data_IF_644383711342
#
_entry.id   IF_644383711342
#
_cell.length_a   1.000
_cell.length_b   1.000
_cell.length_c   1.000
_cell.angle_alpha   90.00
_cell.angle_beta   90.00
_cell.angle_gamma   90.00
#
_symmetry.space_group_name_H-M   'P 1'
#
loop_
_entity.id
_entity.type
_entity.pdbx_description
1 polymer ?
#
# COMPACT_ATOMS: atom_id res chain seq x y z
N UNK A 1 -45.71 -21.38 16.41
CA UNK A 1 -44.73 -22.53 15.38
C UNK A 1 -44.20 -21.93 14.13
N UNK A 2 -43.17 -22.07 13.72
CA UNK A 2 -41.77 -21.31 13.32
C UNK A 2 -42.73 -20.56 11.75
N UNK A 3 -41.82 -19.92 11.14
CA UNK A 3 -41.55 -19.76 9.91
C UNK A 3 -41.16 -18.53 9.26
N UNK A 4 -39.19 -19.01 9.52
CA UNK A 4 -37.98 -18.20 8.95
C UNK A 4 -38.62 -17.72 7.75
N UNK A 5 -38.41 -16.61 7.30
CA UNK A 5 -38.22 -16.06 6.09
C UNK A 5 -37.22 -15.50 5.94
N UNK A 6 -35.90 -16.04 5.03
CA UNK A 6 -34.84 -16.33 4.34
C UNK A 6 -34.55 -14.98 3.22
N UNK A 7 -33.98 -14.18 3.46
CA UNK A 7 -34.04 -13.24 2.23
C UNK A 7 -32.23 -12.80 2.47
N UNK A 8 -31.74 -13.68 1.87
CA UNK A 8 -30.54 -13.93 0.63
C UNK A 8 -30.15 -12.78 -0.11
N UNK A 9 -29.44 -11.82 0.54
CA UNK A 9 -28.65 -11.11 -0.91
C UNK A 9 -27.17 -10.95 -0.56
N UNK A 10 -26.50 -12.16 -0.31
CA UNK A 10 -25.17 -12.30 0.14
C UNK A 10 -24.32 -12.24 -1.18
N UNK A 11 -25.13 -11.99 -2.37
CA UNK A 11 -23.99 -12.47 -4.00
C UNK A 11 -23.42 -11.46 -4.44
N UNK A 12 -23.43 -10.08 -4.36
CA UNK A 12 -22.73 -8.74 -4.97
C UNK A 12 -21.17 -8.16 -3.93
N UNK A 13 -21.50 -9.05 -2.81
CA UNK A 13 -20.07 -7.92 -1.71
C UNK A 13 -19.08 -9.14 -1.54
N UNK A 14 -18.54 -10.00 -2.22
CA UNK A 14 -17.46 -10.80 -2.24
C UNK A 14 -16.46 -10.90 -2.74
N UNK A 15 -15.99 -9.79 -3.44
CA UNK A 15 -15.13 -9.84 -4.12
C UNK A 15 -13.57 -9.05 -3.53
N UNK A 16 -14.07 -8.33 -2.42
CA UNK A 16 -12.96 -7.58 -1.67
C UNK A 16 -12.29 -8.39 -0.49
N UNK A 17 -13.52 -9.38 0.04
CA UNK A 17 -12.40 -11.06 1.18
C UNK A 17 -11.77 -11.38 0.52
N UNK A 18 -11.91 -11.96 -1.08
CA UNK A 18 -10.52 -12.62 -1.68
C UNK A 18 -9.36 -12.19 -1.79
N UNK A 19 -9.14 -10.77 -1.48
CA UNK A 19 -8.15 -10.13 -2.04
C UNK A 19 -7.44 -10.09 -0.88
N UNK A 20 -7.41 -9.90 0.70
CA UNK A 20 -6.59 -9.91 1.90
C UNK A 20 -6.33 -11.53 2.44
N UNK A 21 -7.06 -12.56 1.75
CA UNK A 21 -6.67 -13.67 2.41
C UNK A 21 -5.64 -14.22 1.24
N UNK A 22 -5.40 -13.83 0.35
CA UNK A 22 -4.80 -14.56 -0.92
C UNK A 22 -3.51 -14.48 -1.85
N UNK A 23 -2.48 -13.52 -1.05
CA UNK A 23 -2.09 -13.15 -1.97
C UNK A 23 -0.77 -12.77 -1.26
N UNK A 24 0.17 -12.93 -0.48
CA UNK A 24 1.47 -13.07 0.42
C UNK A 24 2.44 -13.78 -0.14
N UNK A 25 2.55 -14.12 -1.55
CA UNK A 25 3.85 -14.32 -2.19
C UNK A 25 4.07 -13.75 -3.85
N UNK A 26 2.69 -12.64 -4.43
CA UNK A 26 3.09 -12.56 -5.34
C UNK A 26 3.02 -11.09 -5.98
N UNK A 27 3.36 -10.27 -4.84
CA UNK A 27 3.62 -8.58 -5.83
C UNK A 27 4.89 -7.74 -5.60
N UNK A 28 5.82 -8.77 -5.98
CA UNK A 28 7.38 -7.97 -6.11
C UNK A 28 7.37 -7.46 -7.41
N UNK A 29 6.82 -8.24 -9.09
CA UNK A 29 6.77 -7.88 -9.84
C UNK A 29 6.18 -6.30 -10.59
N UNK A 30 4.79 -6.04 -9.92
CA UNK A 30 3.99 -5.10 -10.31
C UNK A 30 4.63 -3.59 -10.17
N UNK A 31 5.37 -3.81 -9.10
CA UNK A 31 5.63 -1.93 -8.22
C UNK A 31 6.45 -2.00 -9.67
N UNK A 32 7.80 -2.59 -9.71
CA UNK A 32 8.80 -2.06 -10.98
C UNK A 32 8.58 -1.65 -12.23
N UNK A 33 7.61 -1.92 -12.50
CA UNK A 33 6.72 -1.43 -13.88
C UNK A 33 6.56 0.02 -13.99
N UNK A 34 5.84 0.47 -12.73
CA UNK A 34 5.54 2.11 -12.50
C UNK A 34 6.24 2.94 -12.33
N UNK A 35 7.39 2.36 -11.97
CA UNK A 35 8.51 3.34 -11.97
C UNK A 35 9.58 4.15 -13.43
N UNK A 36 8.86 3.03 -13.99
CA UNK A 36 9.96 3.31 -15.68
C UNK A 36 9.06 4.91 -16.25
N UNK A 37 7.35 4.72 -16.14
CA UNK A 37 6.69 5.34 -16.78
C UNK A 37 6.84 7.61 -15.87
N UNK A 38 7.41 7.00 -14.83
CA UNK A 38 7.60 8.35 -13.70
C UNK A 38 8.40 9.40 -14.72
N UNK A 39 10.05 8.48 -15.50
CA UNK A 39 11.15 9.35 -16.04
C UNK A 39 10.86 9.50 -17.04
N UNK A 40 10.09 9.23 -18.14
CA UNK A 40 9.83 9.63 -19.26
C UNK A 40 8.57 10.92 -19.26
N UNK A 41 7.59 10.95 -18.05
CA UNK A 41 6.73 12.28 -17.86
C UNK A 41 7.70 13.61 -17.40
N UNK A 42 9.00 13.26 -16.74
CA UNK A 42 9.50 14.45 -16.28
C UNK A 42 10.40 15.03 -17.55
N UNK A 43 10.89 14.48 -18.22
CA UNK A 43 11.66 15.08 -19.28
C UNK A 43 10.53 16.05 -20.26
N UNK A 44 9.26 16.29 -20.61
CA UNK A 44 8.46 16.73 -21.63
C UNK A 44 7.88 18.05 -20.59
N UNK A 45 8.14 18.42 -18.92
CA UNK A 45 7.43 18.84 -17.99
C UNK A 45 8.68 20.61 -18.24
N UNK A 46 9.88 19.89 -18.48
CA UNK A 46 10.78 21.01 -18.94
C UNK A 46 10.73 22.22 -20.03
N UNK A 47 9.74 22.08 -20.43
CA UNK A 47 9.50 22.97 -21.67
C UNK A 47 8.58 23.84 -21.87
N UNK A 48 7.67 23.89 -20.57
CA UNK A 48 6.16 24.75 -20.16
C UNK A 48 6.90 26.16 -19.69
N UNK A 49 6.17 27.22 -20.36
CA UNK A 49 7.22 28.75 -19.90
C UNK A 49 5.90 28.97 -18.56
N UNK A 50 6.33 29.89 -17.25
CA UNK A 50 6.01 30.08 -16.43
C UNK A 50 4.37 31.18 -16.30
N UNK A 51 3.27 30.68 -15.95
CA UNK A 51 2.67 32.18 -15.56
C UNK A 51 2.20 31.78 -13.81
N UNK A 52 2.35 32.80 -13.28
CA UNK A 52 2.64 33.17 -11.62
C UNK A 52 0.90 33.30 -11.58
N UNK A 53 0.17 32.13 -10.34
CA UNK A 53 -1.60 32.27 -9.96
C UNK A 53 -0.89 32.92 -8.11
N UNK A 54 -2.00 33.37 -7.92
CA UNK A 54 -2.31 34.09 -6.68
C UNK A 54 -2.38 33.40 -5.67
N UNK A 55 -1.99 34.01 -4.93
CA UNK A 55 -2.36 33.07 -2.96
C UNK A 55 -3.90 33.14 -3.17
N UNK A 56 -4.46 31.84 -2.90
CA UNK A 56 -5.62 31.36 -1.96
C UNK A 56 -5.75 31.66 -0.40
N UNK A 57 -6.29 32.24 -0.11
CA UNK A 57 -6.87 32.46 1.74
C UNK A 57 -6.76 30.81 1.97
N UNK A 58 -6.14 30.11 2.42
CA UNK A 58 -6.85 28.56 3.09
C UNK A 58 -7.38 29.14 4.01
N UNK A 59 -8.80 28.86 4.42
CA UNK A 59 -9.47 28.12 5.66
C UNK A 59 -8.79 26.85 6.37
N UNK A 60 -8.38 27.72 7.59
CA UNK A 60 -7.23 26.55 9.12
C UNK A 60 -8.09 24.89 8.80
N UNK A 61 -7.20 24.19 8.77
CA UNK A 61 -7.67 22.55 8.51
C UNK A 61 -8.34 22.37 9.90
N UNK A 62 -9.84 22.04 10.45
CA UNK A 62 -10.30 21.43 11.08
C UNK A 62 -9.63 20.52 11.52
N UNK A 63 -9.26 20.58 12.64
CA UNK A 63 -8.04 19.50 13.40
C UNK A 63 -9.68 18.22 13.52
N UNK A 64 -9.45 16.96 12.91
CA UNK A 64 -9.71 16.15 12.43
C UNK A 64 -9.90 15.61 14.37
N UNK A 65 -10.92 15.65 15.42
CA UNK A 65 -10.47 15.00 16.45
C UNK A 65 -9.91 13.61 16.66
N UNK A 66 -9.09 13.32 17.33
CA UNK A 66 -8.61 12.42 17.76
C UNK A 66 -9.51 11.04 17.91
N UNK A 67 -9.90 10.11 17.38
CA UNK A 67 -10.87 8.95 18.25
C UNK A 67 -10.51 9.04 19.75
N UNK A 68 -10.98 8.91 20.43
CA UNK A 68 -10.49 9.06 22.06
C UNK A 68 -9.60 7.06 21.68
N UNK A 69 -8.58 7.31 22.67
CA UNK A 69 -7.73 6.68 22.94
C UNK A 69 -8.26 6.03 23.98
N UNK A 70 -9.07 4.49 24.07
CA UNK A 70 -10.14 3.79 24.88
C UNK A 70 -9.21 3.27 26.30
N UNK A 71 -9.69 3.84 27.14
CA UNK A 71 -8.69 3.32 28.78
C UNK A 71 -8.09 2.23 28.91
N UNK A 72 -7.21 2.07 29.74
CA UNK A 72 -6.48 0.46 30.13
C UNK A 72 -7.24 0.17 31.28
N UNK A 73 -8.31 -0.79 31.15
CA UNK A 73 -8.50 -1.42 32.30
C UNK A 73 -7.73 -2.09 33.54
N UNK A 74 -7.56 -2.40 34.63
CA UNK A 74 -6.70 -3.08 35.61
C UNK A 74 -6.70 -4.34 35.61
N UNK A 75 -7.55 -5.38 34.13
CA UNK A 75 -6.76 -5.69 33.50
C UNK A 75 -5.98 -6.13 32.94
N UNK A 76 -5.36 -5.03 32.51
CA UNK A 76 -4.44 -4.59 31.35
C UNK A 76 -5.31 -4.62 29.93
N UNK A 77 -6.71 -5.24 30.43
CA UNK A 77 -7.53 -4.95 28.49
C UNK A 77 -8.03 -3.43 28.02
N UNK A 78 -8.01 -3.24 26.72
CA UNK A 78 -8.84 -1.53 26.52
C UNK A 78 -10.41 -2.00 26.42
N UNK A 79 -10.57 -0.53 27.25
CA UNK A 79 -12.22 -0.65 27.37
C UNK A 79 -12.96 -1.09 25.75
N UNK A 80 -12.57 -0.74 25.08
CA UNK A 80 -13.54 -1.55 23.96
C UNK A 80 -13.20 -2.88 23.31
N UNK A 81 -12.47 -4.06 24.38
CA UNK A 81 -12.32 -5.47 24.08
C UNK A 81 -13.59 -5.67 25.01
N UNK A 82 -14.34 -7.21 24.79
CA UNK A 82 -15.24 -7.99 25.66
C UNK A 82 -13.63 -8.81 26.63
N UNK A 83 -14.04 -9.63 27.81
CA UNK A 83 -13.41 -10.55 28.65
C UNK A 83 -12.74 -11.73 27.38
N UNK A 84 -13.95 -11.68 26.80
CA UNK A 84 -13.45 -13.37 26.06
C UNK A 84 -12.88 -13.40 25.02
N UNK A 85 -12.84 -12.04 24.45
CA UNK A 85 -11.85 -11.77 22.66
C UNK A 85 -10.24 -11.27 23.87
N UNK A 86 -10.29 -10.62 24.84
CA UNK A 86 -8.76 -10.44 24.83
C UNK A 86 -8.46 -11.98 25.86
N UNK A 87 -9.24 -12.63 26.74
CA UNK A 87 -8.35 -13.89 27.00
C UNK A 87 -7.74 -14.69 25.77
N UNK A 88 -8.42 -14.60 24.60
CA UNK A 88 -8.35 -15.37 23.12
C UNK A 88 -7.21 -14.72 22.39
N UNK A 89 -7.17 -13.54 22.48
CA UNK A 89 -5.68 -12.61 22.17
C UNK A 89 -4.79 -12.74 23.06
N UNK A 90 -4.86 -13.09 24.55
CA UNK A 90 -3.58 -13.25 25.29
C UNK A 90 -3.11 -14.57 25.05
N UNK A 91 -3.95 -15.82 25.06
CA UNK A 91 -3.78 -16.94 24.42
C UNK A 91 -2.76 -17.10 23.52
N UNK A 92 -3.17 -16.59 22.14
CA UNK A 92 -2.64 -16.44 20.91
C UNK A 92 -1.37 -15.94 21.28
N UNK A 93 -0.73 -14.87 22.20
CA UNK A 93 -0.07 -14.40 21.60
C UNK A 93 1.01 -15.02 22.61
N UNK A 94 0.42 -16.11 23.31
CA UNK A 94 1.57 -16.69 24.85
C UNK A 94 2.89 -17.11 23.90
N UNK A 95 2.86 -17.70 22.74
CA UNK A 95 4.03 -17.97 21.95
C UNK A 95 4.63 -17.22 21.15
N UNK A 96 4.28 -16.12 21.40
CA UNK A 96 5.23 -15.33 20.16
C UNK A 96 6.30 -14.94 20.86
N UNK A 97 6.83 -14.66 20.40
CA UNK A 97 8.23 -13.56 20.35
C UNK A 97 7.78 -12.34 20.23
N UNK A 98 8.19 -11.21 21.68
CA UNK A 98 7.39 -9.95 21.49
C UNK A 98 6.00 -9.63 22.09
N UNK A 99 5.72 -10.69 22.39
CA UNK A 99 4.34 -10.72 22.51
C UNK A 99 3.37 -9.43 22.73
N UNK A 100 4.05 -8.50 24.02
CA UNK A 100 3.93 -7.35 23.74
C UNK A 100 3.49 -6.24 22.79
N UNK A 101 4.18 -6.27 21.82
CA UNK A 101 4.66 -5.53 20.99
C UNK A 101 3.54 -5.94 19.92
N UNK A 102 3.52 -7.17 19.89
CA UNK A 102 2.50 -7.99 18.55
C UNK A 102 1.28 -7.39 19.28
N UNK A 103 0.59 -7.69 20.69
CA UNK A 103 -0.45 -7.67 21.15
C UNK A 103 -0.94 -6.41 20.69
N UNK A 104 -0.30 -5.32 20.92
CA UNK A 104 -0.63 -3.94 20.63
C UNK A 104 -0.77 -3.69 19.44
N UNK A 105 0.13 -3.83 18.66
CA UNK A 105 -0.10 -4.22 17.00
C UNK A 105 -1.87 -5.05 16.72
N UNK A 106 -1.85 -5.99 17.17
CA UNK A 106 -2.90 -6.50 16.96
C UNK A 106 -4.37 -5.68 17.42
N UNK A 107 -4.21 -5.30 18.29
CA UNK A 107 -5.43 -4.47 19.02
C UNK A 107 -5.22 -3.36 18.23
N UNK A 108 -4.39 -2.53 17.56
CA UNK A 108 -4.89 -1.81 17.05
C UNK A 108 -5.13 -1.94 15.27
N UNK A 109 -4.54 -2.91 14.94
CA UNK A 109 -5.39 -3.56 13.79
C UNK A 109 -6.72 -3.91 13.92
N UNK A 110 -7.16 -4.61 15.04
CA UNK A 110 -8.89 -5.04 15.11
C UNK A 110 -9.46 -3.80 15.45
N UNK A 111 -8.66 -2.75 15.96
CA UNK A 111 -9.79 -1.77 15.76
C UNK A 111 -10.03 -0.97 14.34
N UNK A 112 -8.79 -1.04 13.38
CA UNK A 112 -8.85 -0.43 11.80
C UNK A 112 -10.26 -1.09 11.70
N UNK A 113 -9.99 -2.51 11.56
CA UNK A 113 -10.89 -3.42 10.68
C UNK A 113 -12.38 -2.77 11.19
N UNK A 114 -12.94 -3.19 12.68
CA UNK A 114 -13.66 -2.57 13.02
C UNK A 114 -14.15 -1.25 12.30
N UNK A 115 -13.40 -0.54 12.49
CA UNK A 115 -14.25 1.12 11.89
C UNK A 115 -14.48 1.17 10.55
N UNK A 116 -13.62 0.28 10.01
CA UNK A 116 -13.94 -0.07 8.35
C UNK A 116 -15.53 -0.60 8.23
N UNK A 117 -15.19 -1.64 8.82
CA UNK A 117 -16.83 -2.41 8.65
C UNK A 117 -17.93 -1.58 9.51
N UNK A 118 -17.60 -0.55 10.16
CA UNK A 118 -18.65 0.41 10.45
C UNK A 118 -18.97 1.67 9.53
N UNK A 119 -17.83 1.85 9.11
CA UNK A 119 -17.98 2.76 7.50
C UNK A 119 -18.99 2.42 6.88
N UNK A 120 -18.93 0.72 6.68
CA UNK A 120 -19.47 0.52 5.40
C UNK A 120 -20.74 0.04 5.94
N UNK A 121 -21.14 -0.28 7.13
CA UNK A 121 -22.32 -0.38 7.61
C UNK A 121 -23.00 0.53 7.13
N UNK A 122 -22.74 2.49 7.63
CA UNK A 122 -23.09 3.44 7.16
C UNK A 122 -23.26 3.78 5.90
N UNK A 123 -22.55 3.11 4.87
CA UNK A 123 -22.63 3.37 3.41
C UNK A 123 -24.47 4.10 3.43
N UNK A 124 -25.21 3.12 3.33
CA UNK A 124 -27.19 3.61 2.96
C UNK A 124 -27.95 4.57 4.29
N UNK A 125 -26.71 4.68 5.03
CA UNK A 125 -27.29 5.09 6.65
C UNK A 125 -27.36 6.88 6.10
N UNK A 126 -28.67 7.61 6.89
CA UNK A 126 -28.59 9.24 7.07
C UNK A 126 -27.36 9.37 7.77
N UNK A 127 -26.40 8.91 8.59
CA UNK A 127 -25.36 10.03 9.64
C UNK A 127 -24.70 10.00 8.67
N UNK A 128 -24.30 10.86 7.82
CA UNK A 128 -23.28 11.09 6.69
C UNK A 128 -22.14 11.82 7.45
N UNK A 129 -22.07 12.31 8.80
CA UNK A 129 -21.40 13.33 9.04
C UNK A 129 -20.65 11.91 10.18
N UNK A 130 -21.41 11.23 11.03
CA UNK A 130 -20.31 9.88 11.41
C UNK A 130 -19.86 8.70 10.22
N UNK A 131 -20.34 8.78 9.23
CA UNK A 131 -19.66 7.95 7.85
C UNK A 131 -18.23 8.52 7.64
N UNK A 132 -18.32 9.95 7.68
CA UNK A 132 -17.05 10.59 7.13
C UNK A 132 -15.88 10.84 8.16
N UNK A 133 -16.05 10.69 9.67
CA UNK A 133 -15.34 11.04 10.71
C UNK A 133 -15.04 9.93 11.01
N UNK A 134 -15.70 8.22 10.34
CA UNK A 134 -14.93 6.57 10.24
C UNK A 134 -14.25 6.82 9.39
N UNK A 135 -14.51 7.91 7.94
CA UNK A 135 -13.91 7.93 6.92
C UNK A 135 -12.57 8.15 6.70
N UNK A 136 -12.36 9.96 7.62
CA UNK A 136 -11.27 10.43 7.63
C UNK A 136 -10.21 9.96 8.63
N UNK A 137 -10.73 9.02 9.86
CA UNK A 137 -10.08 8.26 10.99
C UNK A 137 -9.29 7.36 10.41
N UNK A 138 -9.94 6.10 9.45
CA UNK A 138 -9.28 5.36 8.76
C UNK A 138 -8.02 5.68 7.66
N UNK A 139 -8.53 6.84 6.98
CA UNK A 139 -7.45 7.03 5.97
C UNK A 139 -6.15 8.04 6.56
N UNK A 140 -6.62 8.81 7.72
CA UNK A 140 -5.23 8.83 8.24
C UNK A 140 -4.30 7.62 9.20
N UNK A 141 -4.94 6.33 9.04
CA UNK A 141 -4.24 4.91 9.39
C UNK A 141 -3.80 4.54 8.35
N UNK A 142 -4.25 4.81 7.55
CA UNK A 142 -3.26 3.67 6.12
C UNK A 142 -2.25 3.57 6.09
N UNK A 143 -1.27 4.94 6.23
CA UNK A 143 0.44 4.53 5.90
C UNK A 143 0.80 3.69 7.28
N UNK A 144 0.42 3.74 8.27
CA UNK A 144 0.71 3.36 9.57
C UNK A 144 0.57 1.46 9.53
N UNK A 145 -0.52 0.89 8.54
CA UNK A 145 -0.69 -0.01 8.51
C UNK A 145 0.11 -0.77 7.38
N UNK A 146 0.20 -0.03 6.66
CA UNK A 146 1.22 -0.14 5.63
C UNK A 146 2.78 -0.60 6.07
N UNK A 147 3.12 0.19 6.82
CA UNK A 147 4.76 0.32 7.02
C UNK A 147 4.86 -0.57 8.20
N UNK A 148 3.57 -1.18 8.98
CA UNK A 148 3.42 -2.45 9.66
C UNK A 148 3.25 -3.96 9.40
N UNK A 149 3.38 -3.08 7.65
CA UNK A 149 2.66 -4.90 6.90
C UNK A 149 1.41 -5.32 6.61
N UNK A 150 0.69 -4.59 7.15
CA UNK A 150 -0.83 -5.21 7.40
C UNK A 150 -1.87 -4.99 6.24
N UNK A 151 -1.24 -4.03 5.50
CA UNK A 151 -2.02 -3.95 3.85
C UNK A 151 -0.94 -3.39 3.12
N UNK A 152 -0.78 -4.51 2.08
CA UNK A 152 0.14 -4.06 0.71
C UNK A 152 0.02 -2.46 0.39
N UNK A 153 0.92 -1.53 -0.35
CA UNK A 153 1.06 -0.24 -1.05
C UNK A 153 -0.44 -0.28 -1.71
N UNK A 154 -1.03 -1.49 -2.92
CA UNK A 154 -1.75 -1.67 -3.97
C UNK A 154 -3.30 -1.15 -2.75
N UNK A 155 -3.67 -2.13 -1.84
CA UNK A 155 -4.64 -2.17 -0.73
C UNK A 155 -4.98 -0.71 -0.47
N UNK A 156 -3.72 -0.08 0.43
CA UNK A 156 -3.83 1.10 0.91
C UNK A 156 -3.89 2.05 -0.11
N UNK A 157 -3.78 2.46 -1.30
CA UNK A 157 -4.50 3.18 -2.41
C UNK A 157 -5.83 2.99 -2.71
N UNK A 158 -6.27 1.72 -2.77
CA UNK A 158 -7.69 0.85 -3.22
C UNK A 158 -8.80 1.55 -1.94
N UNK A 159 -7.83 1.60 -0.90
CA UNK A 159 -8.70 1.51 0.49
C UNK A 159 -8.96 3.31 0.50
N UNK A 160 -7.82 3.83 0.69
CA UNK A 160 -7.63 5.52 0.27
C UNK A 160 -8.62 6.34 -0.94
N UNK A 161 -8.80 5.31 -1.91
CA UNK A 161 -9.67 5.60 -2.71
C UNK A 161 -11.08 5.72 -2.62
N UNK A 162 -11.63 4.54 -2.16
CA UNK A 162 -13.11 3.89 -1.86
C UNK A 162 -13.52 5.20 -1.02
N UNK A 163 -12.33 5.71 0.24
CA UNK A 163 -12.54 6.69 1.51
C UNK A 163 -12.77 8.05 0.89
N UNK A 164 -11.46 8.18 0.19
CA UNK A 164 -11.87 9.94 -0.74
C UNK A 164 -13.02 10.04 -1.40
N UNK A 165 -13.94 8.81 -2.02
CA UNK A 165 -14.97 9.10 -3.20
C UNK A 165 -16.16 9.50 -2.25
N UNK A 166 -16.37 8.89 -1.14
CA UNK A 166 -16.84 9.09 0.08
C UNK A 166 -16.76 10.32 0.62
N UNK A 167 -16.06 11.02 0.92
CA UNK A 167 -15.41 12.43 1.84
C UNK A 167 -15.29 13.57 0.68
N UNK A 168 -15.29 12.80 -0.56
CA UNK A 168 -14.68 14.03 -1.73
C UNK A 168 -15.61 14.07 -2.71
N UNK A 169 -16.83 15.19 -2.88
CA UNK A 169 -17.52 14.63 -4.12
C UNK A 169 -16.69 15.52 -4.95
N UNK A 170 -16.09 16.69 -5.08
CA UNK A 170 -15.36 17.70 -5.98
C UNK A 170 -14.16 16.37 -6.46
N UNK A 171 -14.09 15.59 -7.83
CA UNK A 171 -12.77 15.53 -8.43
C UNK A 171 -11.70 15.98 -8.85
N UNK A 172 -11.54 17.24 -8.63
CA UNK A 172 -10.10 17.94 -8.62
C UNK A 172 -9.85 17.69 -7.18
N UNK A 173 -10.38 18.01 -6.19
CA UNK A 173 -9.91 18.26 -5.00
C UNK A 173 -9.61 16.59 -4.35
N UNK A 174 -10.35 15.93 -5.11
CA UNK A 174 -9.95 13.87 -4.72
C UNK A 174 -8.89 13.72 -5.15
N UNK A 175 -8.31 13.71 -6.69
CA UNK A 175 -7.23 13.84 -7.37
C UNK A 175 -5.82 13.89 -6.49
N UNK A 176 -6.02 15.26 -6.32
CA UNK A 176 -4.79 16.40 -5.54
C UNK A 176 -4.86 14.96 -3.87
N UNK A 177 -6.05 14.88 -2.99
CA UNK A 177 -5.88 14.24 -2.11
C UNK A 177 -5.20 12.78 -2.23
N UNK A 178 -5.67 12.10 -2.88
CA UNK A 178 -5.22 10.68 -4.11
C UNK A 178 -3.50 10.72 -3.87
N UNK A 179 -3.12 11.87 -4.59
CA UNK A 179 -2.21 12.48 -4.87
C UNK A 179 -1.06 12.56 -3.50
N UNK A 180 -1.56 13.64 -2.78
CA UNK A 180 -0.75 12.93 -1.38
C UNK A 180 -1.44 12.39 -0.35
N UNK A 181 -2.27 11.02 -0.56
CA UNK A 181 -1.90 9.59 -0.23
C UNK A 181 -0.80 8.85 -0.80
N UNK A 182 -0.62 9.04 -2.29
CA UNK A 182 0.43 7.87 -2.79
C UNK A 182 1.63 8.37 -2.17
N UNK A 183 2.13 9.77 -1.76
CA UNK A 183 3.10 9.86 -1.49
C UNK A 183 3.67 9.63 -0.06
N UNK A 184 2.34 9.46 0.64
CA UNK A 184 2.65 9.50 2.67
C UNK A 184 2.83 7.96 2.14
N UNK A 185 2.13 6.83 1.11
CA UNK A 185 2.19 5.69 1.00
C UNK A 185 3.62 5.38 0.89
N UNK A 186 3.88 5.90 -0.17
CA UNK A 186 5.23 5.35 -0.71
C UNK A 186 6.65 5.63 0.43
N UNK A 187 6.59 6.68 1.03
CA UNK A 187 7.10 7.22 2.13
C UNK A 187 7.23 6.58 3.35
N UNK A 188 6.07 5.89 3.62
CA UNK A 188 5.78 4.51 4.69
C UNK A 188 6.82 3.53 4.27
N UNK A 189 6.79 2.87 3.25
CA UNK A 189 7.27 1.60 2.66
C UNK A 189 8.61 1.18 3.50
N UNK A 190 8.87 0.32 3.57
CA UNK A 190 10.02 -0.20 4.18
C UNK A 190 10.90 0.46 3.70
N UNK A 191 12.16 1.08 3.62
CA UNK A 191 12.83 1.83 3.87
C UNK A 191 14.11 1.28 3.70
N UNK A 192 14.59 0.08 2.53
CA UNK A 192 16.00 -0.78 2.40
C UNK A 192 16.88 -0.22 3.16
N UNK A 193 17.61 -0.61 3.91
CA UNK A 193 18.70 0.39 4.64
C UNK A 193 19.27 1.01 3.43
N UNK A 194 20.24 1.92 3.81
CA UNK A 194 21.09 2.77 2.93
C UNK A 194 22.39 1.79 2.32
N UNK A 195 22.73 0.75 3.21
CA UNK A 195 23.31 -0.46 2.69
C UNK A 195 22.54 -1.36 1.53
N UNK A 196 21.19 -1.75 1.87
CA UNK A 196 20.41 -2.76 1.04
C UNK A 196 20.54 -1.72 -0.38
N UNK A 197 20.07 -0.87 0.10
CA UNK A 197 20.31 -0.06 -0.94
C UNK A 197 21.45 0.30 -1.94
N UNK A 198 22.44 0.03 -1.13
CA UNK A 198 23.76 0.70 -2.45
C UNK A 198 24.22 -0.26 -2.51
N UNK A 199 23.78 -1.75 -2.44
CA UNK A 199 24.02 -2.88 -3.11
C UNK A 199 23.26 -3.61 -4.19
N UNK A 200 21.70 -3.30 -4.17
CA UNK A 200 21.31 -3.13 -5.08
C UNK A 200 21.05 -2.49 -5.91
N UNK A 201 21.88 -1.22 -5.74
CA UNK A 201 21.91 -0.15 -6.85
C UNK A 201 23.64 -1.06 -7.86
N UNK A 202 24.48 -1.28 -6.78
CA UNK A 202 25.84 -2.06 -7.68
C UNK A 202 25.61 -3.47 -8.24
N UNK A 203 24.47 -3.88 -7.64
CA UNK A 203 23.85 -5.57 -8.59
C UNK A 203 23.69 -4.37 -10.18
N UNK A 204 22.43 -3.42 -10.03
CA UNK A 204 21.75 -3.34 -10.78
C UNK A 204 23.13 -2.53 -12.23
N UNK A 205 24.09 -1.51 -11.72
CA UNK A 205 24.90 -1.06 -12.30
C UNK A 205 25.88 -1.83 -13.40
N UNK A 206 26.46 -3.22 -12.29
CA UNK A 206 27.10 -4.63 -12.93
C UNK A 206 26.49 -5.57 -14.02
N UNK A 207 24.84 -5.19 -14.18
CA UNK A 207 24.08 -5.65 -15.02
C UNK A 207 23.95 -5.09 -16.36
N UNK A 208 24.11 -3.64 -16.18
CA UNK A 208 23.78 -2.38 -17.03
C UNK A 208 25.44 -2.60 -18.06
N UNK A 209 26.76 -2.31 -16.89
CA UNK A 209 27.54 -3.07 -17.79
C UNK A 209 27.61 -3.99 -18.55
N UNK A 210 27.29 -5.35 -18.32
CA UNK A 210 27.70 -6.41 -19.15
C UNK A 210 26.25 -6.05 -20.27
N UNK A 211 24.98 -5.76 -19.67
CA UNK A 211 24.14 -5.78 -21.35
C UNK A 211 24.73 -4.89 -22.64
N UNK A 212 25.24 -3.34 -21.77
CA UNK A 212 25.94 -2.54 -22.72
C UNK A 212 27.00 -3.28 -23.34
N UNK A 213 28.36 -4.04 -22.40
CA UNK A 213 28.83 -4.55 -23.30
C UNK A 213 28.32 -5.69 -24.58
N UNK A 214 27.33 -5.84 -23.66
CA UNK A 214 27.07 -7.70 -24.91
C UNK A 214 26.50 -6.51 -26.27
N UNK A 215 25.32 -5.48 -25.96
CA UNK A 215 24.88 -4.63 -27.11
C UNK A 215 26.24 -4.25 -27.98
N UNK A 216 27.42 -3.82 -27.34
CA UNK A 216 28.07 -2.91 -28.21
C UNK A 216 28.67 -4.14 -29.14
N UNK A 217 29.35 -5.25 -28.85
CA UNK A 217 30.04 -6.62 -29.55
C UNK A 217 28.86 -7.07 -30.33
N UNK A 218 27.83 -7.43 -30.43
CA UNK A 218 26.42 -7.47 -31.41
C UNK A 218 26.32 -6.11 -32.55
N UNK A 219 26.51 -4.96 -31.80
CA UNK A 219 26.37 -4.22 -32.87
C UNK A 219 27.66 -4.16 -33.85
N UNK A 220 28.95 -4.38 -33.26
CA UNK A 220 30.11 -4.62 -34.33
C UNK A 220 30.46 -5.36 -35.21
N UNK A 221 28.75 -6.63 -34.94
CA UNK A 221 29.01 -7.26 -35.98
C UNK A 221 28.95 -7.11 -37.34
N UNK A 222 29.52 -7.63 -38.50
CA UNK A 222 28.57 -6.93 -39.81
C UNK A 222 27.24 -7.34 -39.65
N UNK A 223 26.13 -6.51 -40.64
CA UNK A 223 25.10 -6.20 -40.40
C UNK A 223 24.43 -8.19 -40.85
N UNK A 224 24.87 -8.76 -41.96
CA UNK A 224 24.77 -10.11 -42.40
C UNK A 224 25.28 -11.41 -41.90
N UNK A 225 25.81 -11.22 -40.33
CA UNK A 225 26.50 -11.86 -39.36
C UNK A 225 26.01 -11.65 -37.84
N UNK A 226 24.85 -10.66 -37.77
CA UNK A 226 24.31 -10.51 -37.00
C UNK A 226 22.97 -11.85 -36.56
N UNK A 227 23.27 -12.77 -35.19
CA UNK A 227 22.40 -13.32 -34.65
C UNK A 227 21.28 -12.90 -33.74
N UNK A 228 19.95 -12.31 -33.77
CA UNK A 228 19.46 -11.91 -32.66
C UNK A 228 19.27 -12.93 -31.56
N UNK A 229 18.82 -14.11 -32.14
CA UNK A 229 18.81 -15.31 -31.20
C UNK A 229 19.94 -15.29 -30.46
N UNK A 230 20.89 -15.12 -31.03
CA UNK A 230 22.22 -15.15 -30.03
C UNK A 230 22.29 -14.08 -28.98
N UNK A 231 21.89 -12.74 -29.18
CA UNK A 231 21.98 -11.35 -28.61
C UNK A 231 21.09 -11.46 -27.29
N UNK A 232 20.23 -12.28 -27.48
CA UNK A 232 18.58 -12.51 -26.33
C UNK A 232 19.00 -13.83 -25.32
N UNK A 233 19.53 -14.82 -25.69
CA UNK A 233 20.37 -15.60 -24.86
C UNK A 233 21.62 -15.24 -24.05
N UNK A 234 22.44 -14.53 -24.43
CA UNK A 234 23.41 -13.94 -23.91
C UNK A 234 23.00 -13.04 -22.72
N UNK A 235 22.01 -11.63 -23.03
CA UNK A 235 21.40 -11.15 -22.28
C UNK A 235 20.83 -11.65 -21.19
N UNK A 236 19.87 -12.76 -20.77
CA UNK A 236 19.27 -13.88 -20.49
C UNK A 236 20.35 -14.18 -19.53
N UNK A 237 21.46 -14.60 -19.82
CA UNK A 237 23.04 -15.42 -19.53
C UNK A 237 22.88 -14.06 -17.98
N UNK A 238 23.60 -13.14 -18.93
CA UNK A 238 23.89 -11.88 -17.82
C UNK A 238 22.61 -11.69 -17.18
N UNK A 239 22.03 -12.19 -17.15
CA UNK A 239 20.60 -11.62 -15.82
C UNK A 239 20.51 -12.72 -14.64
N UNK A 240 20.74 -13.90 -15.46
CA UNK A 240 20.72 -15.06 -14.75
C UNK A 240 22.20 -15.01 -13.68
N UNK A 241 23.81 -14.84 -14.21
CA UNK A 241 24.70 -14.09 -13.51
C UNK A 241 24.56 -13.17 -12.33
N UNK A 242 23.75 -12.38 -12.53
CA UNK A 242 23.52 -11.39 -11.78
C UNK A 242 22.93 -11.60 -10.37
N UNK A 243 21.41 -11.96 -10.64
CA UNK A 243 20.62 -12.64 -10.04
C UNK A 243 20.06 -14.15 -9.26
N UNK A 244 20.67 -15.07 -10.41
CA UNK A 244 20.62 -15.88 -10.08
C UNK A 244 21.51 -16.78 -8.55
N UNK A 245 22.62 -15.97 -8.53
CA UNK A 245 23.56 -16.26 -7.21
C UNK A 245 22.78 -15.58 -6.09
N UNK A 246 21.78 -14.77 -6.28
CA UNK A 246 21.09 -14.25 -5.03
C UNK A 246 20.13 -14.86 -4.09
N UNK A 247 20.53 -16.30 -4.32
CA UNK A 247 19.75 -17.10 -3.78
C UNK A 247 20.13 -18.33 -3.09
N UNK A 248 21.41 -18.14 -2.67
CA UNK A 248 22.46 -19.06 -1.96
C UNK A 248 22.74 -18.32 -0.95
#
# INVERSE_FOLDING_TARGET
MISYQESTKFWQRSWFAALIGGLAVGGGVWWWQAHQDAEQAAEVAASGQASAPQKPVFAAPVAAAPASVPTILADGRPSDFTPEDWAALKAAMSNQPNAKSEMERVVTYLRFQRSFEQWQALADSRDVAKRHQLAESLLGQVPERMSKGEVTAGEALLLSTALLTDLQPDASLREQRLADMRAKIEAAAPRSSAEQAARDEEILQDLKRRESAIVSAWRAKPEGSRDQAALERDLEEARRAVYGNAKR
#
